data_IF_255702625085
#
_entry.id   IF_255702625085
#
_cell.length_a   1.000
_cell.length_b   1.000
_cell.length_c   1.000
_cell.angle_alpha   90.00
_cell.angle_beta   90.00
_cell.angle_gamma   90.00
#
_symmetry.space_group_name_H-M   'P 1'
#
loop_
_entity.id
_entity.type
_entity.pdbx_description
1 polymer ?
#
# COMPACT_ATOMS: atom_id res chain seq x y z
N UNK A 1 32.94 -1.51 -34.82
CA UNK A 1 32.43 -1.45 -33.01
C UNK A 1 31.43 -0.44 -33.15
N UNK A 2 30.65 0.38 -33.56
CA UNK A 2 29.58 1.36 -33.90
C UNK A 2 28.34 1.13 -33.77
N UNK A 3 27.84 -0.17 -33.83
CA UNK A 3 27.12 -0.47 -34.63
C UNK A 3 25.71 -0.97 -33.30
N UNK A 4 26.14 -1.32 -32.21
CA UNK A 4 25.85 -1.59 -31.18
C UNK A 4 24.90 -0.39 -30.44
N UNK A 5 25.56 0.88 -30.41
CA UNK A 5 24.69 2.08 -29.79
C UNK A 5 24.19 2.77 -30.47
N UNK A 6 24.02 2.66 -31.92
CA UNK A 6 23.26 3.29 -32.73
C UNK A 6 22.08 2.55 -33.31
N UNK A 7 22.17 1.38 -32.93
CA UNK A 7 20.91 0.59 -32.89
C UNK A 7 20.07 0.23 -31.52
N UNK A 8 20.74 0.24 -30.71
CA UNK A 8 20.56 -0.13 -29.18
C UNK A 8 20.06 0.93 -28.32
N UNK A 9 20.08 2.21 -28.73
CA UNK A 9 19.39 3.53 -28.26
C UNK A 9 18.03 3.47 -29.00
N UNK A 10 17.81 3.85 -30.32
CA UNK A 10 16.64 3.60 -30.55
C UNK A 10 15.40 2.80 -29.91
N UNK A 11 16.21 1.56 -30.10
CA UNK A 11 15.09 0.11 -29.82
C UNK A 11 15.01 0.25 -28.15
N UNK A 12 15.65 1.21 -27.64
CA UNK A 12 15.85 1.05 -26.00
C UNK A 12 14.44 2.77 -25.71
N UNK A 13 14.44 3.49 -26.56
CA UNK A 13 13.71 4.50 -26.50
C UNK A 13 12.56 3.95 -26.72
N UNK A 14 12.09 3.18 -27.88
CA UNK A 14 10.76 2.80 -28.40
C UNK A 14 10.43 2.18 -27.37
N UNK A 15 10.69 1.18 -26.43
CA UNK A 15 10.68 0.52 -25.62
C UNK A 15 9.64 0.90 -24.42
N UNK A 16 10.84 2.08 -23.92
CA UNK A 16 10.17 2.73 -22.91
C UNK A 16 8.41 3.44 -22.83
N UNK A 17 7.75 3.27 -24.06
CA UNK A 17 6.56 3.77 -24.89
C UNK A 17 5.83 2.51 -24.59
N UNK A 18 6.02 1.26 -23.95
CA UNK A 18 5.27 0.28 -23.71
C UNK A 18 5.09 0.50 -22.57
N UNK A 19 5.74 0.71 -21.70
CA UNK A 19 5.86 0.83 -20.04
C UNK A 19 4.32 1.52 -19.62
N UNK A 20 3.54 0.71 -19.22
CA UNK A 20 2.00 1.52 -18.51
C UNK A 20 2.45 1.47 -16.52
N UNK A 21 2.23 2.48 -15.76
CA UNK A 21 2.43 2.01 -14.49
C UNK A 21 1.15 2.85 -13.62
N UNK A 22 0.61 2.87 -12.81
CA UNK A 22 -0.80 2.95 -12.13
C UNK A 22 0.48 4.52 -11.54
N UNK A 23 -0.93 5.26 -11.68
CA UNK A 23 -0.21 6.63 -10.47
C UNK A 23 -1.18 6.69 -9.03
N UNK A 24 -1.01 6.41 -8.31
CA UNK A 24 -1.04 6.48 -7.10
C UNK A 24 -0.78 8.07 -6.32
N UNK A 25 -1.34 8.69 -5.78
CA UNK A 25 -1.37 10.23 -5.41
C UNK A 25 -0.76 10.44 -3.83
N UNK A 26 -1.01 9.04 -3.37
CA UNK A 26 -0.46 9.04 -1.83
C UNK A 26 0.34 7.62 -1.80
N UNK A 27 1.69 7.64 -1.44
CA UNK A 27 2.30 6.81 -1.12
C UNK A 27 1.60 6.37 0.27
N UNK A 28 1.25 4.86 0.39
CA UNK A 28 0.95 4.71 1.12
C UNK A 28 1.60 3.40 2.62
N UNK A 29 2.45 3.54 3.90
CA UNK A 29 2.89 3.22 4.67
C UNK A 29 1.98 3.22 5.78
N UNK A 30 0.75 2.88 5.76
CA UNK A 30 0.17 2.46 6.58
C UNK A 30 0.18 0.79 6.57
N UNK A 31 -0.42 0.31 7.91
CA UNK A 31 -0.22 -1.27 7.65
C UNK A 31 -1.32 -1.85 6.79
N UNK A 32 -1.21 -2.63 5.87
CA UNK A 32 -2.52 -3.49 5.48
C UNK A 32 -3.49 -3.33 6.26
N UNK A 33 -5.08 -3.34 5.54
CA UNK A 33 -5.70 -3.08 6.26
C UNK A 33 -6.46 -1.72 6.83
N UNK A 34 -5.48 -1.19 7.27
CA UNK A 34 -5.60 0.33 7.56
C UNK A 34 -5.68 1.56 6.79
N UNK A 35 -5.14 1.20 5.74
CA UNK A 35 -4.69 2.21 4.88
C UNK A 35 -5.89 3.18 4.27
N UNK A 36 -5.60 4.29 3.67
CA UNK A 36 -7.12 5.00 3.34
C UNK A 36 -7.25 4.41 1.27
N UNK A 37 -6.76 4.11 1.06
CA UNK A 37 -6.75 3.53 0.05
C UNK A 37 -6.62 2.35 -0.45
N UNK A 38 -6.52 1.76 0.57
CA UNK A 38 -7.03 -0.20 0.45
C UNK A 38 -7.51 -0.46 -0.76
N UNK A 39 -7.22 -0.76 -1.56
CA UNK A 39 -7.89 -1.72 -2.81
C UNK A 39 -8.80 -2.69 -2.22
N UNK A 40 -9.72 -3.40 -2.36
CA UNK A 40 -10.56 -4.32 -2.09
C UNK A 40 -9.98 -5.84 -2.39
N UNK A 41 -9.69 -6.42 -1.62
CA UNK A 41 -9.09 -8.00 -1.95
C UNK A 41 -9.73 -8.26 -3.35
N UNK A 42 -9.33 -9.23 -4.35
CA UNK A 42 -9.72 -9.98 -4.68
C UNK A 42 -11.33 -10.71 -5.55
N UNK A 43 -11.88 -10.66 -6.18
CA UNK A 43 -13.07 -11.26 -6.34
C UNK A 43 -13.10 -12.64 -6.04
N UNK A 44 -13.89 -12.89 -5.06
CA UNK A 44 -14.06 -14.40 -4.23
C UNK A 44 -12.66 -14.78 -3.54
N UNK A 45 -11.83 -13.78 -3.12
CA UNK A 45 -11.01 -13.86 -1.92
C UNK A 45 -11.58 -13.55 -0.53
N UNK A 46 -11.50 -14.18 0.62
CA UNK A 46 -11.53 -13.97 1.96
C UNK A 46 -10.53 -13.64 2.52
N UNK A 47 -10.21 -12.39 3.37
CA UNK A 47 -9.30 -12.15 4.02
C UNK A 47 -9.44 -11.77 5.17
N UNK A 48 -9.06 -12.78 5.94
CA UNK A 48 -8.95 -12.40 7.89
C UNK A 48 -7.66 -11.55 8.20
N UNK A 49 -7.74 -10.41 8.68
CA UNK A 49 -6.85 -10.02 9.75
C UNK A 49 -7.18 -9.91 11.07
N UNK A 50 -5.76 -10.46 11.96
CA UNK A 50 -5.95 -9.70 13.22
C UNK A 50 -4.82 -9.20 14.01
N UNK A 51 -4.52 -9.12 14.80
CA UNK A 51 -3.59 -8.13 15.46
C UNK A 51 -3.69 -7.78 16.97
N UNK A 52 -2.49 -7.81 17.76
CA UNK A 52 -2.03 -7.46 18.89
C UNK A 52 -1.77 -5.86 18.95
N UNK A 53 -1.89 -4.97 19.89
CA UNK A 53 -1.50 -3.52 19.43
C UNK A 53 -0.69 -3.33 21.06
N UNK A 54 0.45 -2.70 21.59
CA UNK A 54 0.75 -2.07 22.73
C UNK A 54 1.14 -0.50 22.07
N UNK A 55 0.27 0.18 22.94
CA UNK A 55 0.68 1.53 22.92
C UNK A 55 1.34 2.30 24.24
N UNK A 56 2.69 3.04 24.37
CA UNK A 56 2.89 3.67 25.41
C UNK A 56 3.47 5.23 25.48
N UNK A 57 2.00 6.02 25.41
CA UNK A 57 2.17 7.12 25.19
C UNK A 57 2.53 8.17 26.44
N UNK A 58 3.99 9.52 26.18
CA UNK A 58 4.10 10.20 26.83
C UNK A 58 3.76 11.87 26.33
N UNK A 59 2.90 12.03 27.41
CA UNK A 59 2.53 13.30 26.45
C UNK A 59 2.90 15.21 27.39
N UNK A 60 4.06 15.90 26.80
CA UNK A 60 4.68 16.94 27.02
C UNK A 60 3.73 17.96 28.05
N UNK A 61 2.44 17.92 27.90
CA UNK A 61 1.35 18.71 28.79
C UNK A 61 -0.18 17.89 28.70
N UNK A 62 -0.22 17.60 29.64
CA UNK A 62 -0.93 18.32 30.93
C UNK A 62 -0.82 18.62 31.85
N UNK A 63 0.17 17.20 32.49
CA UNK A 63 0.25 16.38 34.02
C UNK A 63 1.38 15.97 34.03
N UNK A 64 2.08 15.47 32.93
CA UNK A 64 2.88 14.85 32.88
C UNK A 64 2.43 13.17 33.16
N UNK A 65 1.23 13.26 31.72
CA UNK A 65 0.19 11.36 31.88
C UNK A 65 1.09 10.59 31.18
N UNK A 66 1.47 9.72 31.69
CA UNK A 66 1.69 8.45 31.09
C UNK A 66 0.35 7.61 30.13
N UNK A 67 -0.08 7.16 29.14
CA UNK A 67 -1.05 6.62 29.17
C UNK A 67 -1.00 5.00 28.39
N UNK A 68 -0.95 4.31 28.91
CA UNK A 68 -0.42 2.67 28.44
C UNK A 68 -1.95 1.98 27.88
N UNK A 69 -1.96 1.42 26.66
CA UNK A 69 -2.99 0.94 26.04
C UNK A 69 -2.76 -0.29 25.28
N UNK A 70 -3.03 -1.63 25.63
CA UNK A 70 -3.17 -2.83 25.38
C UNK A 70 -4.69 -2.71 24.26
N UNK A 71 -4.46 -3.44 22.58
CA UNK A 71 -5.94 -3.12 22.40
C UNK A 71 -5.63 -4.51 21.15
N UNK A 72 -6.65 -5.36 21.03
CA UNK A 72 -6.84 -6.07 20.13
C UNK A 72 -7.54 -5.75 18.78
N UNK A 73 -7.35 -6.22 17.65
CA UNK A 73 -8.54 -5.80 16.17
C UNK A 73 -8.50 -7.59 15.52
N UNK A 74 -9.71 -7.63 15.12
CA UNK A 74 -10.22 -8.35 14.13
C UNK A 74 -10.87 -7.49 12.83
N UNK A 75 -10.30 -8.10 11.78
CA UNK A 75 -11.16 -7.32 10.52
C UNK A 75 -11.13 -8.50 9.32
N UNK A 76 -12.47 -8.37 8.98
CA UNK A 76 -12.84 -9.46 7.78
C UNK A 76 -13.05 -8.33 6.46
N UNK A 77 -12.63 -8.88 5.44
CA UNK A 77 -13.14 -8.33 4.23
C UNK A 77 -13.05 -9.60 3.00
N UNK A 78 -13.70 -9.25 2.38
CA UNK A 78 -14.25 -9.99 0.73
C UNK A 78 -13.98 -8.67 0.02
N UNK A 79 -13.80 -9.12 -1.46
CA UNK A 79 -13.52 -9.14 -3.04
C UNK A 79 -14.98 -8.90 -3.49
N UNK A 80 -15.51 -7.82 -4.01
CA UNK A 80 -16.65 -7.80 -4.32
C UNK A 80 -16.01 -7.87 -6.23
N UNK A 81 -17.23 -8.90 -6.58
CA UNK A 81 -16.81 -9.30 -8.31
C UNK A 81 -16.81 -7.65 -9.25
N UNK A 82 -17.63 -6.73 -9.45
CA UNK A 82 -17.66 -5.27 -9.88
C UNK A 82 -16.42 -4.31 -9.42
N UNK A 83 -15.71 -4.71 -9.31
CA UNK A 83 -14.24 -3.62 -8.99
C UNK A 83 -13.38 -3.40 -10.41
N UNK A 84 -13.56 -2.34 -11.32
CA UNK A 84 -12.59 -1.79 -11.82
C UNK A 84 -11.39 -1.17 -11.28
N UNK A 85 -10.18 -1.56 -11.53
CA UNK A 85 -8.95 -0.98 -11.02
C UNK A 85 -8.40 -0.64 -12.32
N UNK A 86 -8.82 0.94 -12.58
CA UNK A 86 -8.18 1.31 -13.53
C UNK A 86 -6.90 1.97 -12.98
#
# INVERSE_FOLDING_TARGET
MNLSCTTLCPFLLLFSSLVSSQYTPIINSNRPGFTQGAFSVGPGVYQLEFGASYRQDRFASLADEKSTGAGFTLDLRTGLILQNLN
#
